data_IF_810611436330
#
_entry.id   IF_810611436330
#
_cell.length_a   1.000
_cell.length_b   1.000
_cell.length_c   1.000
_cell.angle_alpha   90.00
_cell.angle_beta   90.00
_cell.angle_gamma   90.00
#
_symmetry.space_group_name_H-M   'P 1'
#
loop_
_entity.id
_entity.type
_entity.pdbx_description
1 polymer ?
#
# COMPACT_ATOMS: atom_id res chain seq x y z
N UNK A 1 -18.12 9.88 -22.56
CA UNK A 1 -17.76 9.60 -20.69
C UNK A 1 -15.98 9.76 -20.85
N UNK A 2 -15.51 10.69 -20.02
CA UNK A 2 -14.34 10.54 -19.33
C UNK A 2 -13.98 8.92 -19.05
N UNK A 3 -13.07 8.44 -19.53
CA UNK A 3 -12.18 7.52 -19.34
C UNK A 3 -11.74 7.80 -18.45
N UNK A 4 -12.15 7.44 -17.04
CA UNK A 4 -11.56 7.31 -15.47
C UNK A 4 -9.60 6.56 -15.83
N UNK A 5 -9.21 7.38 -16.24
CA UNK A 5 -7.73 6.94 -16.15
C UNK A 5 -7.51 6.40 -14.63
N UNK A 6 -6.90 4.96 -15.07
CA UNK A 6 -6.38 4.68 -13.81
C UNK A 6 -4.95 5.32 -13.16
N UNK A 7 -5.29 5.49 -11.72
CA UNK A 7 -3.92 6.09 -10.78
C UNK A 7 -2.88 5.03 -10.82
N UNK A 8 -1.80 5.01 -11.28
CA UNK A 8 -0.34 4.35 -11.12
C UNK A 8 1.28 5.19 -11.25
N UNK A 9 1.27 4.13 -10.19
CA UNK A 9 2.35 5.16 -9.61
C UNK A 9 3.29 3.96 -8.97
N UNK A 10 4.35 4.62 -8.40
CA UNK A 10 5.64 4.05 -7.32
C UNK A 10 5.66 4.61 -6.08
N UNK A 11 6.19 3.55 -5.31
CA UNK A 11 6.66 4.48 -4.17
C UNK A 11 8.54 5.10 -4.08
N UNK A 12 8.46 6.63 -3.85
CA UNK A 12 9.34 7.47 -4.12
C UNK A 12 10.09 8.12 -3.00
N UNK A 13 11.39 8.13 -3.37
CA UNK A 13 11.99 8.89 -2.39
C UNK A 13 11.78 10.72 -1.73
N UNK A 14 12.02 10.65 -0.64
CA UNK A 14 11.17 11.87 -0.46
C UNK A 14 13.06 13.16 -0.09
N UNK A 15 14.52 12.78 -0.36
CA UNK A 15 15.46 13.86 -0.54
C UNK A 15 15.30 14.84 -0.91
N UNK A 16 15.39 16.11 0.13
CA UNK A 16 15.10 17.66 -0.55
C UNK A 16 13.57 17.70 -0.03
N UNK A 17 12.78 16.94 0.62
CA UNK A 17 11.81 17.33 1.21
C UNK A 17 10.35 16.57 0.46
N UNK A 18 9.47 16.26 1.32
CA UNK A 18 8.33 15.45 0.19
C UNK A 18 7.76 15.79 -0.79
N UNK A 19 7.68 17.29 -0.91
CA UNK A 19 6.74 18.08 -2.30
C UNK A 19 7.96 17.15 -3.81
N UNK A 20 9.18 16.97 -3.12
CA UNK A 20 9.87 16.48 -4.58
C UNK A 20 9.25 15.39 -5.46
N UNK A 21 8.78 14.70 -4.57
CA UNK A 21 8.19 13.11 -4.91
C UNK A 21 7.25 13.52 -5.97
N UNK A 22 6.72 14.61 -6.27
CA UNK A 22 6.08 14.84 -7.14
C UNK A 22 6.34 15.10 -8.72
N UNK A 23 7.75 15.75 -9.03
CA UNK A 23 8.63 15.90 -9.19
C UNK A 23 9.16 14.57 -10.49
N UNK A 24 9.13 13.55 -9.31
CA UNK A 24 10.09 12.48 -9.50
C UNK A 24 8.87 11.40 -9.94
N UNK A 25 7.58 11.51 -9.70
CA UNK A 25 6.42 10.94 -10.29
C UNK A 25 5.85 11.51 -11.48
N UNK A 26 6.19 12.50 -12.14
CA UNK A 26 6.49 13.44 -12.69
C UNK A 26 7.48 12.65 -14.39
N UNK A 27 8.69 12.65 -13.60
CA UNK A 27 9.44 11.80 -14.35
C UNK A 27 8.95 10.73 -14.92
N UNK A 28 8.72 9.85 -13.53
CA UNK A 28 8.28 8.32 -13.80
C UNK A 28 6.77 7.56 -14.71
N UNK A 29 6.85 9.18 -15.28
CA UNK A 29 5.66 9.08 -15.90
C UNK A 29 4.18 8.37 -15.03
N UNK A 30 4.50 8.37 -13.57
CA UNK A 30 3.28 8.38 -13.00
C UNK A 30 2.19 9.59 -12.75
N UNK A 31 1.05 8.92 -12.08
CA UNK A 31 0.05 9.81 -11.92
C UNK A 31 -0.68 9.99 -10.46
N UNK A 32 -0.28 9.22 -9.72
CA UNK A 32 -0.12 8.62 -8.43
C UNK A 32 1.15 8.43 -7.63
N UNK A 33 1.24 8.53 -6.53
CA UNK A 33 2.58 8.23 -5.75
C UNK A 33 2.59 7.56 -4.49
N UNK A 34 3.40 6.75 -3.77
CA UNK A 34 3.82 6.38 -1.98
C UNK A 34 4.77 7.27 -1.89
N UNK A 35 5.05 7.79 -0.61
CA UNK A 35 6.42 8.32 0.34
C UNK A 35 6.13 7.45 1.60
N UNK A 36 7.57 7.52 2.38
CA UNK A 36 7.33 7.88 3.59
C UNK A 36 7.32 9.37 3.93
N UNK A 37 6.89 9.43 5.10
CA UNK A 37 6.47 11.10 5.30
C UNK A 37 7.69 11.89 5.80
N UNK A 38 8.40 11.09 6.52
CA UNK A 38 9.95 10.87 7.27
C UNK A 38 10.71 9.99 7.13
N UNK A 39 11.72 9.93 7.65
CA UNK A 39 12.32 8.57 7.80
C UNK A 39 12.11 7.49 8.31
N UNK A 40 11.89 5.82 7.85
CA UNK A 40 11.22 5.13 8.59
C UNK A 40 11.60 4.60 10.03
N UNK A 41 13.20 4.89 9.59
CA UNK A 41 14.05 4.34 10.58
C UNK A 41 14.21 5.06 12.10
N UNK A 42 12.87 6.05 12.26
CA UNK A 42 12.79 6.72 13.17
C UNK A 42 11.88 6.96 14.40
N UNK A 43 11.45 6.69 15.23
CA UNK A 43 10.77 7.23 16.26
C UNK A 43 10.13 8.31 16.21
N UNK A 44 10.88 9.76 16.29
CA UNK A 44 10.09 10.88 16.48
C UNK A 44 10.68 11.49 14.62
N UNK A 45 9.79 11.67 14.46
CA UNK A 45 9.76 13.11 13.41
C UNK A 45 9.42 14.30 13.42
N UNK A 46 10.11 15.12 12.58
CA UNK A 46 9.60 16.49 12.77
C UNK A 46 8.22 16.98 11.78
N UNK A 47 7.71 17.80 12.34
CA UNK A 47 6.19 18.36 11.60
C UNK A 47 6.42 18.39 10.47
N UNK A 48 5.63 18.05 9.49
CA UNK A 48 6.00 19.02 8.39
C UNK A 48 5.57 20.53 7.85
N UNK A 49 6.54 20.98 7.57
CA UNK A 49 6.70 22.26 7.46
C UNK A 49 5.14 23.08 6.98
N UNK A 50 4.64 24.35 7.07
CA UNK A 50 3.37 24.34 6.21
C UNK A 50 3.81 25.13 4.43
N UNK A 51 4.98 26.09 4.68
CA UNK A 51 5.13 25.62 2.96
C UNK A 51 5.57 24.56 2.69
N UNK A 52 6.20 23.54 2.70
CA UNK A 52 6.42 22.37 1.88
C UNK A 52 5.12 21.35 1.45
N UNK A 53 4.32 21.39 2.90
CA UNK A 53 3.06 20.94 2.75
C UNK A 53 2.11 22.18 0.94
N UNK A 54 2.39 23.39 0.84
CA UNK A 54 1.35 24.12 -0.22
C UNK A 54 2.29 23.61 -0.84
N UNK A 55 3.69 23.94 -0.97
CA UNK A 55 4.02 22.88 -2.29
C UNK A 55 3.87 21.48 -2.76
N UNK A 56 3.68 21.19 -1.97
CA UNK A 56 3.13 19.57 -2.11
C UNK A 56 1.95 19.77 -3.27
N UNK A 57 0.97 20.36 -2.53
CA UNK A 57 -0.76 20.41 -3.01
C UNK A 57 -0.93 21.41 -4.51
N UNK A 58 0.15 22.73 -4.36
CA UNK A 58 -0.01 23.32 -5.74
C UNK A 58 0.62 22.36 -6.93
N UNK A 59 1.73 21.45 -6.24
CA UNK A 59 2.56 20.91 -7.21
C UNK A 59 1.56 19.36 -7.92
N UNK A 60 0.95 18.87 -7.10
CA UNK A 60 -0.03 17.97 -7.57
C UNK A 60 -1.01 18.18 -8.39
N UNK A 61 -1.66 19.41 -8.24
CA UNK A 61 -2.39 20.10 -8.91
C UNK A 61 -2.36 20.39 -9.98
N UNK A 62 -1.21 21.05 -10.55
CA UNK A 62 -0.45 21.41 -11.83
C UNK A 62 -0.45 20.09 -12.13
N UNK A 63 -0.06 19.29 -11.79
CA UNK A 63 0.46 17.92 -12.68
C UNK A 63 -0.66 16.79 -12.91
N UNK A 64 -1.61 16.60 -11.91
CA UNK A 64 -2.59 16.22 -11.63
C UNK A 64 -2.60 14.44 -11.48
N UNK A 65 -1.38 14.92 -10.02
CA UNK A 65 -0.97 13.87 -9.26
C UNK A 65 -1.71 13.66 -8.00
N UNK A 66 -2.13 12.39 -8.31
CA UNK A 66 -3.20 12.03 -6.94
C UNK A 66 -4.09 10.71 -7.07
N UNK A 67 -5.01 10.40 -6.26
CA UNK A 67 -4.64 10.32 -4.92
C UNK A 67 -3.14 9.80 -4.48
N UNK A 68 -2.86 10.45 -3.19
CA UNK A 68 -0.90 10.08 -2.68
C UNK A 68 -1.38 9.46 -1.76
N UNK A 69 -0.44 8.33 -1.02
CA UNK A 69 -0.41 7.80 -0.35
C UNK A 69 0.93 8.00 0.10
N UNK A 70 0.82 8.15 2.20
CA UNK A 70 1.92 7.63 2.88
C UNK A 70 1.71 6.43 3.25
N UNK A 71 2.82 5.55 3.63
CA UNK A 71 3.26 4.18 3.92
C UNK A 71 4.15 4.52 5.38
N UNK A 72 3.36 4.07 6.71
CA UNK A 72 3.55 4.63 7.79
C UNK A 72 5.16 4.07 7.72
N UNK A 73 5.99 4.07 8.99
CA UNK A 73 7.31 3.60 9.50
C UNK A 73 7.00 1.92 9.70
N UNK A 74 7.89 1.35 9.01
CA UNK A 74 8.19 -0.33 9.18
C UNK A 74 8.83 -0.81 11.22
N UNK A 75 9.19 0.40 11.76
CA UNK A 75 9.36 0.06 13.17
C UNK A 75 8.15 0.20 13.97
N UNK A 76 6.88 0.25 13.49
CA UNK A 76 5.47 0.30 13.78
C UNK A 76 4.78 -0.91 14.37
N UNK A 77 4.91 -1.12 15.21
CA UNK A 77 4.30 -2.42 15.86
C UNK A 77 3.21 -1.74 17.18
N UNK A 78 1.87 -1.89 16.44
CA UNK A 78 0.60 -1.71 17.59
C UNK A 78 0.50 -2.97 18.03
N UNK A 79 0.61 -4.29 18.33
CA UNK A 79 0.04 -5.25 18.88
C UNK A 79 1.03 -5.86 19.20
N UNK A 80 2.68 -5.51 19.32
CA UNK A 80 3.43 -5.52 20.54
C UNK A 80 3.32 -6.02 21.75
N UNK A 81 3.73 -6.96 22.56
CA UNK A 81 3.23 -7.26 23.56
C UNK A 81 3.60 -6.38 24.81
N UNK A 82 5.16 -5.88 24.60
CA UNK A 82 6.03 -4.88 25.20
C UNK A 82 5.35 -3.50 24.90
N UNK A 83 4.88 -3.19 26.69
CA UNK A 83 4.23 -2.05 26.47
C UNK A 83 5.43 -0.88 25.81
N UNK A 84 6.33 -0.69 26.22
CA UNK A 84 7.35 0.44 25.82
C UNK A 84 7.05 0.62 24.07
N UNK A 85 7.37 -0.48 23.66
CA UNK A 85 7.00 -0.58 21.70
C UNK A 85 5.87 -0.63 21.52
N UNK A 86 5.18 -0.88 22.06
CA UNK A 86 3.49 -0.48 21.73
C UNK A 86 2.82 1.15 21.53
N UNK A 87 4.01 2.01 23.04
CA UNK A 87 3.55 3.06 23.19
C UNK A 87 4.46 3.64 22.31
N UNK A 88 5.76 3.82 22.26
CA UNK A 88 6.41 4.20 20.96
C UNK A 88 5.67 3.83 19.79
N UNK A 89 5.23 3.05 19.57
CA UNK A 89 4.68 3.10 18.11
C UNK A 89 3.13 3.60 17.77
N UNK A 90 2.46 3.53 18.83
CA UNK A 90 1.67 4.27 19.31
C UNK A 90 1.28 6.15 18.69
N UNK A 91 2.26 6.50 19.39
CA UNK A 91 2.97 7.39 19.29
C UNK A 91 3.37 8.24 17.92
N UNK A 92 4.14 7.14 17.44
CA UNK A 92 4.84 7.47 16.24
C UNK A 92 3.75 7.16 15.08
N UNK A 93 3.09 6.27 15.15
CA UNK A 93 1.43 6.60 14.41
C UNK A 93 1.10 8.00 14.47
N UNK A 94 0.36 7.74 15.61
CA UNK A 94 -0.25 9.32 15.61
C UNK A 94 0.35 10.82 14.53
N UNK A 95 1.86 10.71 14.93
CA UNK A 95 2.78 11.83 14.00
C UNK A 95 2.89 10.95 12.98
N UNK A 96 2.46 9.61 11.65
CA UNK A 96 2.54 9.61 10.58
C UNK A 96 1.07 10.06 10.26
N UNK A 97 -0.11 9.77 11.15
CA UNK A 97 -1.25 10.59 10.53
C UNK A 97 -1.92 11.68 10.53
N UNK A 98 -0.73 12.78 11.57
CA UNK A 98 -0.75 14.21 11.33
C UNK A 98 0.15 14.60 10.16
N UNK A 99 1.33 14.21 9.43
CA UNK A 99 1.95 14.25 8.96
C UNK A 99 1.34 13.98 7.26
N UNK A 100 0.44 12.68 7.40
CA UNK A 100 -0.39 12.22 6.13
C UNK A 100 -1.05 13.24 5.47
N UNK A 101 -2.27 14.34 6.89
CA UNK A 101 -3.30 15.06 6.86
C UNK A 101 -2.61 16.02 6.40
N UNK A 102 -1.42 16.49 6.99
CA UNK A 102 -0.53 17.84 6.84
C UNK A 102 -0.64 18.13 5.06
N UNK A 103 0.09 16.65 4.65
CA UNK A 103 0.81 16.80 3.32
C UNK A 103 -0.43 16.91 2.34
N UNK A 104 -1.30 16.56 2.86
CA UNK A 104 -2.97 16.53 1.98
C UNK A 104 -3.28 14.86 1.36
N UNK A 105 -2.58 13.95 1.68
CA UNK A 105 -2.42 13.05 1.14
C UNK A 105 -3.81 12.21 2.03
N UNK A 106 -4.22 11.24 0.72
CA UNK A 106 -5.76 11.02 0.76
C UNK A 106 -5.82 9.35 1.48
N UNK A 107 -4.67 8.66 1.53
CA UNK A 107 -4.20 7.39 2.35
C UNK A 107 -3.08 7.26 2.98
N UNK A 108 -2.82 6.51 4.28
CA UNK A 108 -1.93 6.02 5.07
C UNK A 108 -2.16 5.01 5.09
N UNK A 109 -0.98 4.51 4.69
CA UNK A 109 -1.07 2.87 4.60
C UNK A 109 -0.30 2.08 5.93
N UNK A 110 -0.89 0.95 6.35
CA UNK A 110 -0.02 0.52 8.00
C UNK A 110 -0.17 -0.76 7.77
N UNK A 111 0.77 -1.43 8.05
CA UNK A 111 1.28 -2.62 8.24
C UNK A 111 0.97 -2.95 10.45
N UNK A 112 -0.31 -3.63 10.28
CA UNK A 112 -0.32 -3.61 12.22
C UNK A 112 0.51 -3.80 13.01
N UNK A 113 1.32 -5.19 12.73
CA UNK A 113 2.33 -5.36 13.54
C UNK A 113 2.17 -6.64 13.88
N UNK A 114 3.17 -7.12 14.96
CA UNK A 114 3.28 -9.05 15.00
C UNK A 114 3.07 -9.21 16.47
N UNK A 115 2.26 -10.24 16.96
CA UNK A 115 1.44 -10.22 18.71
C UNK A 115 2.58 -11.36 19.40
N UNK A 116 3.98 -11.60 18.14
CA UNK A 116 4.76 -12.51 19.13
C UNK A 116 4.89 -12.63 20.38
N UNK A 117 4.46 -13.96 20.89
CA UNK A 117 4.64 -13.99 22.92
C UNK A 117 3.04 -13.65 22.51
N UNK A 118 2.26 -13.38 22.44
CA UNK A 118 0.45 -13.19 22.79
C UNK A 118 -0.20 -14.48 21.90
N UNK A 119 -1.39 -14.33 22.43
CA UNK A 119 -2.79 -15.24 21.43
C UNK A 119 -2.60 -13.93 20.16
N UNK A 120 -3.44 -14.37 19.04
CA UNK A 120 -3.95 -13.49 17.92
C UNK A 120 -4.84 -12.42 18.43
N UNK A 121 -5.65 -12.83 19.07
CA UNK A 121 -6.70 -12.39 19.85
C UNK A 121 -6.17 -11.10 20.30
N UNK A 122 -5.17 -11.17 21.64
CA UNK A 122 -4.73 -10.44 21.97
C UNK A 122 -3.92 -9.06 21.11
N UNK A 123 -3.52 -9.84 20.12
CA UNK A 123 -2.62 -8.51 19.26
C UNK A 123 -3.21 -8.26 18.42
N UNK A 124 -4.92 -8.75 17.75
CA UNK A 124 -5.38 -7.52 17.26
C UNK A 124 -6.22 -6.56 17.89
N UNK A 125 -6.57 -6.81 19.33
CA UNK A 125 -7.60 -6.09 20.11
C UNK A 125 -6.37 -5.00 20.91
N UNK A 126 -5.02 -5.14 20.67
CA UNK A 126 -3.96 -4.64 21.33
C UNK A 126 -4.04 -3.18 19.86
N UNK A 127 -3.78 -4.02 18.62
CA UNK A 127 -3.67 -2.97 17.48
C UNK A 127 -4.52 -2.00 17.51
N UNK A 128 -6.15 -2.78 18.07
CA UNK A 128 -6.95 -1.81 17.62
C UNK A 128 -6.78 -0.26 18.50
N UNK A 129 -6.68 -0.87 19.63
CA UNK A 129 -6.78 0.52 21.00
C UNK A 129 -5.63 0.79 20.72
N UNK A 130 -4.52 0.56 20.14
CA UNK A 130 -3.03 1.20 19.83
C UNK A 130 -3.23 2.60 18.64
N UNK A 131 -4.34 2.09 17.76
CA UNK A 131 -4.95 2.65 16.59
C UNK A 131 -6.07 3.86 17.05
N UNK A 132 -7.04 3.58 17.63
CA UNK A 132 -7.78 4.07 18.39
C UNK A 132 -7.08 5.48 19.19
N UNK A 133 -6.20 5.25 20.38
CA UNK A 133 -5.24 5.86 21.22
C UNK A 133 -4.58 6.89 20.17
N UNK A 134 -3.90 5.88 19.06
CA UNK A 134 -3.25 7.24 18.45
C UNK A 134 -4.24 8.32 17.88
N UNK A 135 -5.27 8.12 16.84
CA UNK A 135 -6.18 8.91 16.88
C UNK A 135 -7.24 9.76 17.18
N UNK A 136 -6.81 9.29 18.45
CA UNK A 136 -7.59 9.94 19.48
C UNK A 136 -7.74 11.57 19.38
N UNK A 137 -9.23 12.07 19.71
CA UNK A 137 -8.92 13.88 18.97
C UNK A 137 -8.58 14.16 17.84
N UNK A 138 -8.00 13.38 17.04
CA UNK A 138 -8.03 14.06 15.40
C UNK A 138 -9.32 14.04 14.75
N UNK A 139 -9.06 15.50 13.93
CA UNK A 139 -10.13 16.29 13.62
C UNK A 139 -10.15 16.03 12.01
N UNK A 140 -10.51 14.66 11.59
CA UNK A 140 -10.68 14.17 10.61
C UNK A 140 -12.07 14.66 8.96
N UNK A 141 -12.39 15.91 9.46
CA UNK A 141 -13.40 16.81 8.83
C UNK A 141 -12.52 17.52 8.29
N UNK A 142 -11.36 17.59 8.78
CA UNK A 142 -10.44 18.42 7.53
C UNK A 142 -9.87 18.16 6.52
N UNK A 143 -9.96 16.79 6.93
CA UNK A 143 -9.41 15.74 5.18
C UNK A 143 -10.43 14.79 5.06
N UNK A 144 -11.44 14.50 4.76
CA UNK A 144 -12.79 13.43 4.29
C UNK A 144 -12.49 12.65 3.53
N UNK A 145 -11.55 12.83 3.04
CA UNK A 145 -10.90 12.24 1.68
C UNK A 145 -10.14 10.78 2.38
N UNK A 146 -9.46 11.41 3.68
CA UNK A 146 -8.05 10.03 4.51
C UNK A 146 -9.01 9.78 5.09
N UNK A 147 -7.83 8.26 4.63
CA UNK A 147 -8.00 6.92 5.43
C UNK A 147 -7.00 6.31 5.82
N UNK A 148 -7.09 5.65 6.39
CA UNK A 148 -6.15 4.86 7.71
C UNK A 148 -6.36 3.46 6.48
N UNK A 149 -5.44 2.61 5.84
CA UNK A 149 -5.36 1.80 5.52
C UNK A 149 -4.62 1.22 5.95
N UNK A 150 -5.26 -0.11 6.67
CA UNK A 150 -4.43 -1.80 6.98
C UNK A 150 -4.07 -2.61 5.68
N UNK A 151 -2.88 -2.88 5.73
CA UNK A 151 -2.33 -3.76 5.01
C UNK A 151 -2.18 -5.13 4.86
N UNK A 152 -2.45 -6.32 3.90
CA UNK A 152 -2.24 -7.58 3.89
C UNK A 152 -0.85 -7.54 4.50
N UNK A 153 -0.37 -8.73 5.06
CA UNK A 153 1.33 -8.86 5.23
C UNK A 153 1.16 -10.43 4.88
N UNK A 154 2.36 -10.51 4.28
CA UNK A 154 3.34 -11.78 3.94
C UNK A 154 2.97 -13.18 4.41
N UNK A 155 2.16 -13.21 5.60
CA UNK A 155 2.37 -14.27 6.43
C UNK A 155 2.72 -14.81 7.11
N UNK A 156 4.06 -13.71 7.17
CA UNK A 156 5.24 -14.35 8.68
C UNK A 156 4.62 -14.61 10.14
N UNK A 157 5.36 -15.64 10.62
CA UNK A 157 4.47 -16.18 12.23
C UNK A 157 4.80 -14.50 12.96
N UNK A 158 3.50 -14.82 13.71
CA UNK A 158 2.72 -14.01 14.21
C UNK A 158 2.32 -12.73 13.86
N UNK A 159 3.11 -12.38 12.33
CA UNK A 159 2.44 -10.94 11.88
C UNK A 159 0.93 -10.82 11.48
N UNK A 160 0.56 -9.75 12.23
CA UNK A 160 -1.15 -9.27 11.80
C UNK A 160 -1.57 -9.02 10.09
N UNK A 161 -2.49 -9.87 9.62
CA UNK A 161 -3.02 -9.27 8.44
C UNK A 161 -2.28 -10.42 7.26
N UNK A 162 -1.93 -11.48 7.75
CA UNK A 162 -1.49 -12.59 6.93
C UNK A 162 -2.79 -13.24 6.30
N UNK A 163 -3.52 -13.04 6.93
CA UNK A 163 -4.85 -13.73 6.82
C UNK A 163 -5.99 -12.61 6.06
N UNK A 164 -6.73 -12.62 5.06
CA UNK A 164 -7.55 -11.23 5.10
C UNK A 164 -8.96 -10.87 6.06
N UNK A 165 -9.04 -12.10 6.94
CA UNK A 165 -9.84 -12.19 7.88
C UNK A 165 -9.86 -11.72 9.29
N UNK A 166 -7.97 -11.68 9.22
CA UNK A 166 -7.33 -10.84 9.94
C UNK A 166 -7.60 -9.13 9.66
N UNK A 167 -7.08 -9.09 8.48
CA UNK A 167 -7.44 -7.06 8.05
C UNK A 167 -9.00 -7.09 8.10
N UNK A 168 -9.75 -7.85 7.75
CA UNK A 168 -11.32 -7.62 7.84
C UNK A 168 -12.15 -7.69 9.35
N UNK A 169 -11.62 -8.20 10.06
CA UNK A 169 -11.14 -8.35 11.28
C UNK A 169 -11.04 -6.70 12.03
N UNK A 170 -10.10 -6.64 11.73
CA UNK A 170 -9.38 -4.74 12.46
C UNK A 170 -10.02 -4.01 12.16
N UNK A 171 -10.02 -3.82 10.13
CA UNK A 171 -11.04 -3.19 10.24
C UNK A 171 -12.78 -2.58 10.32
N UNK A 172 -13.29 -3.71 10.73
CA UNK A 172 -14.44 -4.05 11.16
C UNK A 172 -14.16 -3.26 12.60
N UNK A 173 -13.19 -3.74 13.80
CA UNK A 173 -13.16 -3.11 15.10
C UNK A 173 -13.28 -1.92 14.87
N UNK A 174 -12.09 -1.14 14.13
CA UNK A 174 -11.79 0.22 14.03
C UNK A 174 -12.67 1.07 13.09
N UNK A 175 -13.67 0.58 11.97
CA UNK A 175 -14.75 1.38 11.75
C UNK A 175 -16.40 1.01 12.91
N UNK A 176 -16.61 0.33 13.82
CA UNK A 176 -16.42 0.29 14.71
C UNK A 176 -17.47 1.15 15.89
N UNK A 177 -15.29 1.68 15.87
CA UNK A 177 -15.18 3.22 16.93
C UNK A 177 -15.10 4.39 15.81
N UNK A 178 -15.40 4.19 14.70
CA UNK A 178 -15.65 5.40 13.98
C UNK A 178 -14.34 6.33 13.43
N UNK A 179 -13.60 5.18 13.36
CA UNK A 179 -11.67 5.46 12.49
C UNK A 179 -11.96 5.15 10.79
N UNK A 180 -11.50 6.40 10.38
CA UNK A 180 -11.71 6.22 8.85
C UNK A 180 -10.68 5.41 8.30
N UNK A 181 -11.01 3.86 8.24
CA UNK A 181 -10.09 3.02 8.00
C UNK A 181 -10.87 1.95 6.26
N UNK A 182 -9.99 1.94 5.65
CA UNK A 182 -9.63 1.11 4.54
C UNK A 182 -8.63 0.22 4.51
N UNK A 183 -8.83 -0.45 3.06
CA UNK A 183 -7.49 -1.57 3.19
C UNK A 183 -6.86 -1.28 2.03
N UNK A 184 -5.33 -1.69 2.37
CA UNK A 184 -4.75 -1.54 1.06
C UNK A 184 -4.45 -3.27 0.60
N UNK A 185 -3.70 -3.64 -0.26
CA UNK A 185 -3.48 -5.23 -0.94
C UNK A 185 -2.47 -5.18 -1.62
N UNK A 186 -1.66 -5.89 -0.64
CA UNK A 186 0.14 -6.60 -1.57
C UNK A 186 0.14 -7.32 -2.18
N UNK A 187 0.62 -7.06 -3.82
CA UNK A 187 0.44 -9.16 -4.70
C UNK A 187 1.30 -9.56 -3.97
N UNK A 188 3.10 -9.23 -4.03
CA UNK A 188 3.60 -10.13 -2.98
C UNK A 188 3.44 -10.89 -1.75
N UNK A 189 2.73 -9.80 -1.42
CA UNK A 189 2.20 -10.31 0.51
C UNK A 189 1.22 -11.36 0.34
N UNK A 190 0.16 -11.33 -0.82
CA UNK A 190 -0.77 -12.14 -0.85
C UNK A 190 0.16 -13.40 -1.15
N UNK A 191 0.74 -13.06 -2.73
CA UNK A 191 1.17 -14.51 -2.90
C UNK A 191 1.99 -15.03 -1.90
N UNK A 192 2.85 -14.84 -1.58
CA UNK A 192 3.44 -15.47 -0.35
C UNK A 192 2.98 -15.88 0.88
N UNK A 193 1.70 -15.17 0.79
CA UNK A 193 1.15 -15.95 2.08
C UNK A 193 0.10 -16.88 1.56
N UNK A 194 -0.02 -17.22 0.31
CA UNK A 194 -0.30 -18.41 -0.05
C UNK A 194 -1.58 -18.45 -0.98
N UNK A 195 -1.72 -17.16 -1.09
CA UNK A 195 -3.12 -16.65 -2.06
C UNK A 195 -3.08 -16.82 -3.64
N UNK A 196 -3.88 -17.89 -4.58
CA UNK A 196 -3.37 -17.93 -5.72
C UNK A 196 -3.83 -16.69 -6.63
N UNK A 197 -3.16 -15.74 -6.61
CA UNK A 197 -3.28 -14.47 -7.86
C UNK A 197 -2.21 -14.70 -9.23
N UNK A 198 -1.54 -15.47 -9.27
CA UNK A 198 -1.09 -16.28 -10.76
C UNK A 198 -2.06 -16.85 -12.15
N UNK A 199 -2.48 -17.82 -11.66
CA UNK A 199 -3.71 -18.59 -12.55
C UNK A 199 -5.06 -17.68 -12.18
N UNK A 200 -5.50 -17.93 -13.38
CA UNK A 200 -7.21 -17.25 -14.14
C UNK A 200 -8.02 -18.42 -12.58
N UNK A 201 -7.91 -19.23 -12.08
CA UNK A 201 -8.80 -20.16 -11.63
C UNK A 201 -9.00 -19.55 -10.28
N UNK A 202 -7.23 -19.54 -9.84
CA UNK A 202 -6.76 -19.00 -8.53
C UNK A 202 -7.31 -17.65 -8.32
N UNK A 203 -7.35 -16.56 -8.97
CA UNK A 203 -7.15 -15.32 -9.01
C UNK A 203 -8.73 -15.26 -9.02
N UNK A 204 -9.89 -15.90 -9.75
CA UNK A 204 -11.02 -15.65 -9.48
C UNK A 204 -11.66 -16.27 -7.86
N UNK A 205 -10.90 -17.36 -7.39
CA UNK A 205 -11.38 -17.75 -5.54
C UNK A 205 -10.98 -16.90 -5.08
N UNK A 206 -9.51 -15.77 -5.21
CA UNK A 206 -8.97 -15.17 -4.01
C UNK A 206 -9.74 -13.88 -4.23
N UNK A 207 -9.81 -13.57 -5.13
CA UNK A 207 -10.84 -12.32 -5.45
C UNK A 207 -12.30 -12.39 -4.91
N UNK A 208 -13.09 -13.88 -4.97
CA UNK A 208 -14.05 -14.35 -3.88
C UNK A 208 -14.32 -14.03 -2.70
N UNK A 209 -13.23 -14.73 -2.61
CA UNK A 209 -12.75 -14.41 -0.78
C UNK A 209 -12.23 -13.07 -0.31
N UNK A 210 -11.54 -12.22 -1.19
CA UNK A 210 -11.79 -10.52 -1.15
C UNK A 210 -13.23 -9.88 -0.96
N UNK A 211 -14.27 -10.44 -1.86
CA UNK A 211 -14.92 -10.32 -1.64
C UNK A 211 -16.05 -10.73 0.03
N UNK A 212 -15.80 -11.75 0.18
CA UNK A 212 -16.56 -12.37 1.13
C UNK A 212 -16.18 -11.85 2.49
N UNK A 213 -14.57 -11.07 2.67
CA UNK A 213 -14.19 -10.85 4.12
C UNK A 213 -13.91 -9.42 4.09
N UNK A 214 -13.16 -8.61 3.36
CA UNK A 214 -12.69 -7.16 2.97
C UNK A 214 -13.56 -6.30 2.24
N UNK A 215 -14.11 -7.10 1.33
CA UNK A 215 -14.96 -5.95 0.07
C UNK A 215 -14.30 -5.10 -0.50
N UNK A 216 -14.86 -5.22 -1.56
CA UNK A 216 -14.14 -4.38 -2.58
C UNK A 216 -13.78 -2.95 -2.71
N UNK A 217 -15.15 -2.85 -1.83
CA UNK A 217 -15.21 -1.52 -1.73
C UNK A 217 -14.43 -0.53 -0.77
N UNK A 218 -14.14 -1.51 -0.05
CA UNK A 218 -13.08 -0.98 1.34
C UNK A 218 -11.53 -0.91 0.92
N UNK A 219 -11.17 -1.55 -0.81
CA UNK A 219 -9.16 -2.00 -1.17
C UNK A 219 -9.59 -0.42 -1.92
N UNK A 220 -8.78 0.15 -1.26
CA UNK A 220 -8.07 1.53 -1.86
C UNK A 220 -6.56 1.94 -2.74
N UNK A 221 -6.04 1.24 -2.44
CA UNK A 221 -4.68 1.03 -2.72
C UNK A 221 -4.36 -0.66 -3.09
N UNK A 222 -3.80 -0.45 -4.62
CA UNK A 222 -3.37 -2.16 -4.63
C UNK A 222 -1.37 -1.42 -4.67
N UNK A 223 -0.89 -2.73 -3.48
CA UNK A 223 0.72 -2.58 -3.73
C UNK A 223 1.10 -3.13 -5.03
N UNK A 224 1.79 -3.10 -6.23
CA UNK A 224 1.78 -3.89 -7.16
C UNK A 224 3.48 -4.47 -7.31
N UNK A 225 3.30 -5.50 -6.67
CA UNK A 225 4.80 -5.79 -6.51
C UNK A 225 5.12 -7.42 -6.96
N UNK A 226 5.91 -7.56 -7.39
CA UNK A 226 5.91 -9.51 -8.02
C UNK A 226 6.92 -9.57 -7.13
N UNK A 227 7.31 -11.03 -6.90
CA UNK A 227 7.67 -11.83 -5.86
C UNK A 227 8.96 -12.54 -6.45
N UNK A 228 9.82 -12.44 -5.55
CA UNK A 228 11.24 -13.32 -5.56
C UNK A 228 11.21 -14.41 -5.25
N UNK A 229 9.75 -15.25 -4.33
CA UNK A 229 9.83 -15.86 -3.28
C UNK A 229 8.53 -16.62 -4.27
N UNK A 230 8.53 -18.20 -3.35
CA UNK A 230 7.60 -18.83 -4.15
C UNK A 230 6.17 -18.29 -3.55
N UNK A 231 5.00 -18.97 -4.06
CA UNK A 231 3.60 -18.94 -3.46
C UNK A 231 3.41 -19.30 -2.14
N UNK A 232 3.05 -19.03 -0.65
CA UNK A 232 3.08 -19.73 0.05
C UNK A 232 4.63 -19.60 1.30
N UNK A 233 5.41 -19.11 0.55
CA UNK A 233 6.95 -18.99 1.36
C UNK A 233 6.89 -18.05 2.87
N UNK A 234 5.83 -17.17 2.88
CA UNK A 234 5.57 -16.08 3.58
C UNK A 234 7.23 -15.46 3.64
N UNK A 235 8.09 -15.10 2.71
CA UNK A 235 9.07 -14.29 2.50
C UNK A 235 8.94 -13.22 1.30
N UNK A 236 9.03 -11.87 2.55
CA UNK A 236 8.41 -10.85 1.89
C UNK A 236 9.66 -10.27 0.93
N UNK A 237 9.74 -10.03 -0.41
CA UNK A 237 11.02 -9.81 -1.29
C UNK A 237 10.53 -9.38 -2.41
N UNK A 238 10.34 -8.59 -2.95
CA UNK A 238 9.81 -7.92 -3.90
C UNK A 238 10.44 -7.42 -5.14
N UNK A 239 10.09 -7.73 -6.31
CA UNK A 239 11.17 -8.28 -7.85
C UNK A 239 9.99 -7.05 -8.81
N UNK A 240 10.76 -6.85 -9.52
CA UNK A 240 10.53 -5.98 -10.79
C UNK A 240 9.26 -6.90 -11.18
N UNK A 241 8.55 -5.94 -11.95
CA UNK A 241 6.99 -6.17 -12.39
C UNK A 241 7.23 -7.48 -13.66
N UNK A 242 6.38 -8.24 -13.35
CA UNK A 242 7.06 -9.38 -14.53
C UNK A 242 8.53 -10.06 -14.54
N UNK A 243 9.08 -9.86 -13.35
CA UNK A 243 10.40 -10.51 -13.08
C UNK A 243 10.25 -11.88 -12.43
N UNK A 244 9.43 -11.35 -11.23
CA UNK A 244 9.30 -12.40 -10.30
C UNK A 244 8.25 -13.72 -10.64
N UNK A 245 7.77 -14.39 -9.26
CA UNK A 245 6.96 -15.72 -9.71
C UNK A 245 5.61 -15.08 -10.04
N UNK A 246 4.96 -13.70 -9.92
CA UNK A 246 3.20 -13.67 -9.81
C UNK A 246 3.34 -13.98 -11.22
N UNK A 247 4.38 -13.11 -11.94
CA UNK A 247 4.50 -12.80 -13.76
C UNK A 247 3.48 -11.82 -14.36
N UNK A 248 3.85 -11.13 -14.98
CA UNK A 248 3.02 -9.72 -15.58
C UNK A 248 1.71 -10.39 -16.20
N UNK A 249 1.14 -11.72 -16.39
CA UNK A 249 -0.17 -11.65 -16.87
C UNK A 249 -1.37 -11.45 -15.56
N UNK A 250 -0.27 -11.88 -14.42
CA UNK A 250 -1.44 -11.37 -13.26
C UNK A 250 -1.86 -10.60 -12.97
N UNK A 251 -0.94 -9.38 -13.27
CA UNK A 251 -0.82 -7.56 -12.82
C UNK A 251 -1.59 -6.90 -14.19
N UNK A 252 -1.74 -7.67 -15.35
CA UNK A 252 -2.98 -7.40 -16.29
C UNK A 252 -4.07 -7.61 -15.76
N UNK A 253 -4.20 -9.23 -14.94
CA UNK A 253 -5.29 -9.32 -14.46
C UNK A 253 -6.04 -8.54 -14.10
N UNK A 254 -5.36 -8.13 -13.25
CA UNK A 254 -5.41 -7.08 -11.96
C UNK A 254 -5.54 -5.92 -11.90
N UNK A 255 -5.35 -5.09 -12.97
CA UNK A 255 -5.27 -3.88 -13.66
C UNK A 255 -6.70 -3.76 -14.86
N UNK A 256 -6.79 -4.62 -15.07
CA UNK A 256 -8.38 -5.00 -16.26
C UNK A 256 -9.53 -5.18 -15.36
N UNK A 257 -9.50 -5.90 -13.74
CA UNK A 257 -10.94 -5.96 -12.93
C UNK A 257 -11.14 -4.86 -12.36
N UNK A 258 -12.75 -4.66 -12.89
CA UNK A 258 -13.44 -3.67 -12.86
C UNK A 258 -13.68 -2.95 -11.14
N UNK A 259 -13.80 -4.27 -10.34
CA UNK A 259 -14.05 -4.12 -9.32
C UNK A 259 -13.25 -3.02 -8.24
N UNK A 260 -12.05 -2.78 -9.25
CA UNK A 260 -11.31 -1.61 -8.67
C UNK A 260 -10.72 -0.75 -9.59
N UNK A 261 -11.92 -0.38 -9.98
CA UNK A 261 -11.94 1.14 -11.17
C UNK A 261 -11.53 2.07 -10.20
N UNK A 262 -11.61 2.40 -8.82
CA UNK A 262 -11.44 3.47 -8.41
C UNK A 262 -10.17 3.27 -7.22
N UNK A 263 -9.06 2.08 -7.26
CA UNK A 263 -8.26 1.93 -6.75
C UNK A 263 -6.73 2.78 -7.20
N UNK A 264 -5.98 2.53 -6.50
CA UNK A 264 -4.35 3.39 -6.75
C UNK A 264 -3.91 2.35 -6.89
N UNK A 265 -3.07 2.03 -8.12
CA UNK A 265 -1.98 1.15 -8.43
C UNK A 265 -0.61 1.62 -7.94
N UNK A 266 0.02 1.13 -7.10
CA UNK A 266 1.22 1.85 -6.27
C UNK A 266 2.67 0.02 -6.63
N UNK A 267 3.51 0.08 -7.36
CA UNK A 267 4.74 -0.36 -7.29
C UNK A 267 5.91 -0.01 -6.23
N UNK A 268 5.90 -1.07 -5.32
CA UNK A 268 7.28 -0.68 -4.12
C UNK A 268 8.27 -1.47 -4.64
N UNK A 269 8.86 -1.94 -6.20
CA UNK A 269 9.18 -2.50 -6.66
C UNK A 269 11.02 -2.29 -6.57
N UNK A 270 12.03 -2.58 -6.33
CA UNK A 270 12.85 -2.49 -5.98
C UNK A 270 14.14 -1.24 -6.95
N UNK A 271 14.86 -0.62 -6.29
CA UNK A 271 15.79 0.63 -7.37
C UNK A 271 16.94 0.12 -7.61
N UNK A 272 17.06 -0.93 -8.47
CA UNK A 272 18.83 -1.23 -8.49
C UNK A 272 19.72 -0.54 -9.51
N UNK A 273 18.65 0.22 -10.45
CA UNK A 273 19.53 1.07 -11.47
C UNK A 273 18.62 2.39 -11.79
N UNK A 274 19.08 3.62 -11.85
CA UNK A 274 18.28 4.38 -12.75
C UNK A 274 17.46 4.23 -13.78
N UNK A 275 16.20 4.86 -13.28
CA UNK A 275 14.97 4.54 -14.25
C UNK A 275 14.12 3.01 -13.85
N UNK A 276 14.76 2.71 -13.26
CA UNK A 276 13.48 1.30 -12.68
C UNK A 276 12.08 1.60 -12.26
N UNK A 277 12.19 2.71 -11.59
CA UNK A 277 10.79 3.57 -11.08
C UNK A 277 10.07 3.53 -12.15
N UNK A 278 10.29 4.11 -13.77
CA UNK A 278 9.92 4.57 -14.97
C UNK A 278 9.55 3.37 -15.48
N UNK A 279 10.60 2.24 -15.51
CA UNK A 279 10.61 1.16 -16.41
C UNK A 279 8.89 0.37 -15.37
N UNK A 280 8.77 -0.13 -14.47
CA UNK A 280 7.85 -0.54 -13.70
C UNK A 280 6.44 0.34 -13.95
N UNK A 281 6.54 1.35 -13.55
CA UNK A 281 5.30 2.30 -13.95
C UNK A 281 4.71 2.16 -15.14
N UNK A 282 5.57 2.00 -16.38
CA UNK A 282 5.52 2.06 -17.92
C UNK A 282 4.92 0.86 -18.08
N UNK A 283 5.14 -0.26 -17.18
CA UNK A 283 5.11 -1.71 -17.69
C UNK A 283 3.72 -1.97 -17.12
N UNK A 284 3.54 -1.59 -15.69
CA UNK A 284 2.03 -1.09 -15.38
C UNK A 284 1.04 -0.69 -16.02
N UNK A 285 0.99 0.69 -16.77
CA UNK A 285 0.73 1.10 -17.72
C UNK A 285 0.07 0.84 -19.00
N UNK A 286 1.28 -0.36 -19.57
CA UNK A 286 0.79 -0.92 -20.80
C UNK A 286 0.05 -2.06 -20.64
N UNK A 287 0.11 -2.48 -19.67
CA UNK A 287 -0.60 -3.88 -19.11
C UNK A 287 -2.25 -3.40 -18.73
N UNK A 288 -2.03 -2.26 -18.38
CA UNK A 288 -3.50 -1.81 -18.11
C UNK A 288 -4.47 -1.36 -19.52
N UNK A 289 -3.37 -0.82 -20.52
CA UNK A 289 -4.44 -0.48 -21.55
C UNK A 289 -4.49 -1.26 -22.67
N UNK A 290 -3.56 -2.71 -22.45
CA UNK A 290 -3.85 -3.45 -23.59
C UNK A 290 -4.61 -4.15 -24.38
N UNK A 291 -4.98 -4.46 -25.41
CA UNK A 291 -6.17 -4.90 -25.47
C UNK A 291 -5.77 -6.20 -25.38
N UNK A 292 -7.03 -7.59 -25.38
CA UNK A 292 -6.57 -9.05 -25.25
C UNK A 292 -6.01 -10.00 -26.30
N UNK A 293 -5.85 -9.31 -27.46
CA UNK A 293 -5.00 -10.08 -28.95
C UNK A 293 -3.88 -9.78 -28.78
N UNK A 294 -2.95 -8.73 -28.02
CA UNK A 294 -1.23 -8.80 -27.93
C UNK A 294 -0.83 -9.92 -27.19
N UNK A 295 -0.49 -10.88 -27.87
CA UNK A 295 0.64 -11.93 -27.68
C UNK A 295 1.69 -11.42 -27.40
N UNK A 296 2.61 -11.36 -26.09
CA UNK A 296 3.56 -10.80 -25.76
C UNK A 296 4.71 -12.09 -26.13
N UNK A 297 5.40 -11.73 -27.65
CA UNK A 297 6.06 -12.70 -28.11
C UNK A 297 7.42 -11.66 -27.18
N UNK A 298 7.89 -12.12 -26.13
CA UNK A 298 8.73 -11.61 -25.21
C UNK A 298 10.15 -13.11 -25.51
N UNK A 299 10.91 -13.12 -26.10
CA UNK A 299 11.80 -13.67 -26.64
C UNK A 299 12.25 -15.34 -26.57
N UNK A 300 12.56 -15.29 -28.17
CA UNK A 300 13.00 -16.55 -28.17
C UNK A 300 13.60 -16.23 -29.45
N UNK A 301 14.97 -16.07 -29.37
CA UNK A 301 15.71 -16.14 -30.49
C UNK A 301 17.30 -15.49 -30.24
N UNK A 302 17.75 -15.89 -29.55
CA UNK A 302 19.63 -15.61 -29.92
C UNK A 302 20.12 -17.06 -29.72
N UNK A 303 20.32 -17.45 -30.80
CA UNK A 303 21.62 -18.67 -31.29
C UNK A 303 23.06 -18.06 -31.14
#
# INVERSE_FOLDING_TARGET
MATNKKRIGVHLGTAGGCFTAVNRAVEAGANTFQIFSASPRMWKAAPVKPEDAKKMVDLRKQHDIGPISVHASYLINLCSKTETVRENSTAAFRGEVERAMALGAENLVLHPGSWNGLTREEGLRLAAESIERAIAGIDFSLAPEFRILIENTAGAEFSLGGKLEQVAELVATLQGCGAPVAVCLDTCHMHVAGYDIVTAEGYADTMKLVGETVGFEAVRVWHCNDAKAAKGSKLDRHEHIGEGTIGAQAFRRLLKDSRFGNAVFIAETPVDAPGDEARNVGLLRTLAAGNDEERVSVGGDLL
#
